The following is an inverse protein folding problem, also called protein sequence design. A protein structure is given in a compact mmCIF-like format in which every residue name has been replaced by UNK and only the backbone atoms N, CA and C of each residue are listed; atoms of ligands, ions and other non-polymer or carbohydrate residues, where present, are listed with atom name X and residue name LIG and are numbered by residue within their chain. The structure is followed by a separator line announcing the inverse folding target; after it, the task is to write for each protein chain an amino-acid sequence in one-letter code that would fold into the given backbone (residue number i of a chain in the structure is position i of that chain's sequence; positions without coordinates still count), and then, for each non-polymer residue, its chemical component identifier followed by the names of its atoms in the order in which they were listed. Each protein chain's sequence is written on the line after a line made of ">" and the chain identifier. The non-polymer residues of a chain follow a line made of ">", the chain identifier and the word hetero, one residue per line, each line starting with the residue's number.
data_IF_919806074050
#
_entry.id   IF_919806074050
#
_cell.length_a   1.000
_cell.length_b   1.000
_cell.length_c   1.000
_cell.angle_alpha   90.00
_cell.angle_beta   90.00
_cell.angle_gamma   90.00
#
_symmetry.space_group_name_H-M   'P 1'
#
loop_
_entity.id
_entity.type
_entity.pdbx_description
1 polymer ?
#
# COMPACT_ATOMS: atom_id res chain seq x y z
N UNK A 1 16.57 37.94 21.74
CA UNK A 1 15.87 36.85 22.53
C UNK A 1 14.97 35.69 21.53
N UNK A 2 15.88 34.33 20.97
CA UNK A 2 15.24 33.68 20.13
C UNK A 2 13.80 33.45 20.41
N UNK A 3 12.86 33.78 19.57
CA UNK A 3 11.77 33.07 19.54
C UNK A 3 11.20 31.77 20.41
N UNK A 4 10.42 31.51 21.26
CA UNK A 4 10.11 30.49 22.48
C UNK A 4 9.13 29.88 21.43
N UNK A 5 9.42 28.44 21.09
CA UNK A 5 8.21 27.46 20.31
C UNK A 5 8.16 26.89 19.09
N UNK A 6 9.41 27.03 18.67
CA UNK A 6 9.38 25.21 17.80
C UNK A 6 9.35 24.29 18.73
N UNK A 7 8.13 23.51 18.97
CA UNK A 7 8.69 21.94 19.21
C UNK A 7 9.44 21.49 17.85
N UNK A 8 10.66 21.10 18.00
CA UNK A 8 10.79 20.40 16.78
C UNK A 8 10.06 19.07 17.06
N UNK A 9 9.71 18.75 15.65
CA UNK A 9 9.74 17.19 15.60
C UNK A 9 10.27 16.34 16.32
N UNK A 10 9.96 15.57 17.11
CA UNK A 10 11.22 14.48 17.91
C UNK A 10 10.78 13.59 17.72
N UNK A 11 11.57 13.10 16.51
CA UNK A 11 11.82 11.56 15.71
C UNK A 11 11.29 10.56 17.26
N UNK A 12 12.43 10.73 18.39
CA UNK A 12 12.32 9.58 19.37
C UNK A 12 10.72 9.55 19.98
N UNK A 13 9.85 10.59 19.92
CA UNK A 13 8.47 10.26 20.13
C UNK A 13 7.49 9.89 19.26
N UNK A 14 7.77 9.66 18.05
CA UNK A 14 7.31 9.52 16.96
C UNK A 14 7.53 8.31 16.38
N UNK A 15 7.91 6.78 16.82
CA UNK A 15 8.03 5.42 16.49
C UNK A 15 6.79 4.83 16.41
N UNK A 16 6.00 4.53 15.35
CA UNK A 16 4.67 3.73 15.12
C UNK A 16 4.81 2.58 13.82
N UNK A 17 4.65 1.29 15.02
CA UNK A 17 4.81 0.00 13.82
C UNK A 17 3.06 -0.62 13.17
N UNK A 18 3.49 -0.24 11.82
CA UNK A 18 2.27 -0.83 11.56
C UNK A 18 2.68 -2.58 11.19
N UNK A 19 1.98 -3.46 11.02
CA UNK A 19 1.81 -4.62 10.81
C UNK A 19 1.18 -4.99 9.47
N UNK A 20 1.63 -5.23 8.77
CA UNK A 20 1.23 -5.48 7.55
C UNK A 20 0.66 -7.60 7.44
N UNK A 21 -0.49 -8.08 7.05
CA UNK A 21 -0.49 -9.33 6.58
C UNK A 21 -1.07 -9.84 5.04
N UNK A 22 -0.60 -10.00 4.36
CA UNK A 22 -1.18 -10.59 2.84
C UNK A 22 -1.95 -11.84 3.56
N UNK A 23 -3.24 -11.91 2.93
CA UNK A 23 -3.98 -12.92 2.66
C UNK A 23 -4.45 -13.07 1.03
N UNK A 24 -4.66 -14.19 0.54
CA UNK A 24 -5.55 -14.69 -0.71
C UNK A 24 -6.94 -15.44 -0.57
N UNK A 25 -7.47 -15.21 -1.78
CA UNK A 25 -8.47 -16.78 -1.72
C UNK A 25 -8.01 -17.51 -1.96
N UNK A 26 -8.39 -18.88 -1.35
CA UNK A 26 -7.74 -19.66 -1.27
C UNK A 26 -7.80 -20.70 -2.78
N UNK A 27 -8.99 -20.13 -3.63
CA UNK A 27 -9.12 -21.17 -4.51
C UNK A 27 -9.18 -20.16 -5.81
N UNK A 28 -8.64 -20.42 -7.15
CA UNK A 28 -8.84 -19.52 -8.45
C UNK A 28 -9.74 -20.35 -9.20
N UNK A 29 -11.01 -20.79 -9.94
CA UNK A 29 -11.54 -21.21 -10.28
C UNK A 29 -12.01 -21.03 -12.49
N UNK A 30 -11.34 -22.21 -13.40
CA UNK A 30 -11.36 -22.18 -14.56
C UNK A 30 -12.17 -22.11 -15.03
N UNK A 31 -13.32 -22.48 -14.26
CA UNK A 31 -15.21 -22.95 -15.60
C UNK A 31 -15.39 -21.79 -15.22
N UNK A 32 -15.40 -20.62 -14.50
CA UNK A 32 -15.93 -19.87 -14.27
C UNK A 32 -14.74 -18.31 -14.60
N UNK A 33 -15.39 -17.69 -16.06
CA UNK A 33 -14.70 -16.69 -16.81
C UNK A 33 -14.39 -15.30 -16.04
N UNK A 34 -15.09 -15.27 -15.09
CA UNK A 34 -15.52 -14.01 -14.12
C UNK A 34 -14.77 -13.86 -12.52
N UNK A 35 -14.14 -15.02 -12.57
CA UNK A 35 -12.95 -15.61 -11.48
C UNK A 35 -12.03 -14.47 -11.07
N UNK A 36 -11.55 -13.81 -9.98
CA UNK A 36 -10.83 -13.23 -9.34
C UNK A 36 -10.16 -14.24 -8.04
N UNK A 37 -8.90 -13.22 -8.44
CA UNK A 37 -7.71 -13.93 -7.13
C UNK A 37 -7.63 -12.65 -6.38
N UNK A 38 -8.40 -12.59 -4.91
CA UNK A 38 -8.69 -11.97 -4.39
C UNK A 38 -7.48 -11.43 -3.36
N UNK A 39 -6.71 -10.55 -3.40
CA UNK A 39 -5.28 -10.24 -2.89
C UNK A 39 -5.89 -9.30 -1.71
N UNK A 40 -5.94 -9.47 -0.52
CA UNK A 40 -6.06 -8.68 1.01
C UNK A 40 -4.91 -8.14 1.62
N UNK A 41 -4.48 -7.26 2.09
CA UNK A 41 -3.70 -6.72 2.70
C UNK A 41 -4.78 -5.89 3.85
N UNK A 42 -4.16 -6.53 5.09
CA UNK A 42 -4.09 -6.14 6.28
C UNK A 42 -3.27 -5.22 6.89
N UNK A 43 -3.60 -3.97 7.59
CA UNK A 43 -2.95 -3.17 8.56
C UNK A 43 -3.60 -3.39 9.54
N UNK A 44 -2.72 -2.77 10.82
CA UNK A 44 -3.40 -2.61 12.13
C UNK A 44 -1.84 -1.85 12.94
N UNK A 45 -2.12 -0.62 13.85
CA UNK A 45 -1.36 -0.40 14.74
C UNK A 45 -1.21 -1.32 15.48
N UNK A 46 0.18 -1.57 16.07
CA UNK A 46 0.88 -2.87 16.55
C UNK A 46 1.81 -2.02 18.08
N UNK A 47 2.06 -0.87 17.85
CA UNK A 47 3.12 0.24 18.45
C UNK A 47 2.81 1.43 18.15
N UNK A 48 2.58 2.39 19.23
CA UNK A 48 2.63 3.61 19.08
C UNK A 48 2.49 4.16 20.59
N UNK A 49 3.30 5.81 20.52
CA UNK A 49 3.18 6.07 21.69
C UNK A 49 1.47 7.16 21.69
N UNK A 50 1.08 7.34 20.89
CA UNK A 50 -0.36 7.93 20.78
C UNK A 50 -1.55 6.29 20.55
N UNK A 51 -1.89 5.85 21.86
CA UNK A 51 -2.64 4.86 22.15
C UNK A 51 -3.91 5.32 21.87
N UNK A 52 -5.41 4.89 20.71
CA UNK A 52 -6.30 5.29 20.80
C UNK A 52 -6.56 6.18 19.39
N UNK A 53 -5.45 6.58 18.86
CA UNK A 53 -5.62 7.65 17.58
C UNK A 53 -5.41 7.01 16.79
N UNK A 54 -5.86 7.46 15.52
CA UNK A 54 -5.98 6.76 14.05
C UNK A 54 -4.86 7.50 13.59
N UNK A 55 -4.47 6.15 12.49
CA UNK A 55 -3.44 7.17 11.73
C UNK A 55 -3.82 6.82 10.00
N UNK A 56 -3.69 7.98 9.98
CA UNK A 56 -3.66 8.07 8.09
C UNK A 56 -2.26 8.20 7.11
N UNK A 57 -2.13 7.10 6.36
CA UNK A 57 -1.24 7.16 5.35
C UNK A 57 -1.84 7.61 3.91
N UNK A 58 -0.99 8.46 2.92
CA UNK A 58 -1.06 8.27 1.13
C UNK A 58 -1.29 7.16 1.17
N UNK A 59 -1.94 6.55 -0.30
CA UNK A 59 -1.66 4.94 -0.42
C UNK A 59 -1.47 4.81 -1.84
N UNK A 60 -0.77 5.80 -2.61
CA UNK A 60 -0.27 6.43 -3.77
C UNK A 60 1.00 5.65 -3.99
N UNK A 61 1.33 4.65 -5.08
CA UNK A 61 2.45 4.23 -5.17
C UNK A 61 3.04 2.68 -4.19
N UNK A 62 1.85 2.53 -3.37
CA UNK A 62 2.16 2.01 -2.50
C UNK A 62 1.44 0.87 -2.55
N UNK A 63 1.60 -0.17 -2.14
CA UNK A 63 0.88 -1.88 -2.27
C UNK A 63 -0.58 -1.69 -1.79
N UNK A 64 -1.11 -0.58 -0.99
CA UNK A 64 -2.20 -0.29 -0.59
C UNK A 64 -3.21 0.74 -1.83
N UNK A 65 -2.63 0.96 -2.78
CA UNK A 65 -3.62 1.45 -3.99
C UNK A 65 -3.94 0.67 -4.41
N UNK A 66 -5.11 0.67 -5.02
CA UNK A 66 -6.12 -0.14 -5.95
C UNK A 66 -6.03 0.17 -6.84
N UNK A 67 -5.72 -0.99 -7.83
CA UNK A 67 -5.30 -1.25 -9.39
C UNK A 67 -6.00 -0.27 -10.45
N UNK A 68 -5.84 0.62 -10.86
CA UNK A 68 -6.38 1.71 -12.43
C UNK A 68 -6.10 0.84 -13.13
N UNK A 69 -7.01 0.31 -14.41
CA UNK A 69 -6.09 -0.81 -15.59
C UNK A 69 -5.76 -0.27 -16.57
N UNK A 70 -5.52 1.06 -16.23
CA UNK A 70 -5.13 2.01 -17.39
C UNK A 70 -3.69 3.12 -17.43
N UNK A 71 -2.96 2.40 -16.48
CA UNK A 71 -1.71 3.00 -15.96
C UNK A 71 -0.45 2.18 -16.41
N UNK A 72 0.79 2.47 -16.78
CA UNK A 72 1.81 1.16 -16.97
C UNK A 72 1.98 0.75 -15.71
N UNK A 73 0.91 -0.05 -15.13
CA UNK A 73 1.05 -0.01 -13.50
C UNK A 73 1.73 -0.60 -12.66
N UNK A 74 2.06 -0.11 -11.51
CA UNK A 74 2.45 0.02 -10.41
C UNK A 74 1.85 -1.74 -9.61
N UNK A 75 2.75 -3.12 -9.84
CA UNK A 75 2.11 -4.13 -8.93
C UNK A 75 3.39 -3.77 -8.06
N UNK A 76 2.73 -4.25 -7.13
CA UNK A 76 3.26 -4.63 -5.89
C UNK A 76 3.31 -6.05 -5.78
N UNK A 77 2.60 -6.88 -6.34
CA UNK A 77 3.21 -8.72 -6.38
C UNK A 77 3.41 -8.75 -8.08
N UNK A 78 4.68 -9.22 -7.80
CA UNK A 78 6.34 -9.46 -9.03
C UNK A 78 5.25 -10.57 -9.56
N UNK A 79 5.04 -11.97 -9.78
CA UNK A 79 5.49 -13.19 -9.97
C UNK A 79 4.34 -14.33 -9.17
N UNK A 80 3.56 -14.95 -9.82
CA UNK A 80 2.95 -16.18 -9.39
C UNK A 80 4.03 -17.28 -9.77
N UNK A 81 4.26 -18.07 -8.67
CA UNK A 81 5.30 -19.29 -8.44
C UNK A 81 4.76 -20.40 -8.08
N UNK A 82 4.07 -21.33 -9.18
CA UNK A 82 3.87 -22.28 -9.29
C UNK A 82 4.53 -23.44 -8.05
N UNK A 83 4.09 -23.87 -7.64
CA UNK A 83 4.76 -25.56 -6.22
C UNK A 83 4.33 -26.41 -7.02
N UNK A 84 5.74 -27.21 -6.72
CA UNK A 84 5.02 -28.50 -6.31
C UNK A 84 4.58 -29.55 -5.70
N UNK A 85 4.56 -30.50 -5.53
CA UNK A 85 3.71 -31.58 -3.91
C UNK A 85 4.53 -31.06 -2.64
N UNK A 86 5.36 -30.76 -2.95
CA UNK A 86 6.16 -30.80 -1.10
C UNK A 86 6.49 -29.18 -1.29
N UNK A 87 5.50 -28.25 -1.83
CA UNK A 87 5.65 -26.86 -1.66
C UNK A 87 6.48 -26.33 -1.82
N UNK A 88 7.37 -26.69 -3.27
CA UNK A 88 8.53 -25.65 -3.63
C UNK A 88 8.60 -25.44 -4.52
N UNK A 89 9.14 -24.27 -4.62
CA UNK A 89 8.96 -23.61 -5.91
C UNK A 89 9.58 -24.30 -7.47
N UNK A 90 8.75 -24.40 -9.02
CA UNK A 90 9.15 -24.60 -9.98
C UNK A 90 9.60 -23.63 -10.41
N UNK A 91 9.91 -24.12 -12.11
CA UNK A 91 10.05 -23.11 -12.79
C UNK A 91 8.88 -22.46 -14.11
N UNK A 92 7.25 -23.13 -13.43
CA UNK A 92 6.20 -22.61 -14.01
C UNK A 92 5.74 -20.72 -13.12
N UNK A 93 6.00 -19.75 -14.18
CA UNK A 93 6.04 -18.60 -13.33
C UNK A 93 5.10 -18.10 -14.31
N UNK A 94 3.94 -16.91 -13.51
CA UNK A 94 3.41 -15.96 -14.40
C UNK A 94 3.75 -14.62 -13.48
N UNK A 95 4.24 -14.11 -14.92
CA UNK A 95 4.49 -12.19 -14.53
C UNK A 95 3.46 -11.81 -14.43
N UNK A 96 2.93 -11.07 -13.50
CA UNK A 96 2.01 -9.90 -13.11
C UNK A 96 2.15 -8.59 -13.65
N UNK A 97 3.63 -8.26 -13.62
CA UNK A 97 3.34 -6.57 -14.04
C UNK A 97 4.75 -6.58 -15.38
N UNK A 98 4.65 -5.65 -15.41
CA UNK A 98 5.88 -5.33 -16.94
C UNK A 98 7.16 -5.03 -16.52
N UNK A 99 7.28 -5.06 -15.31
CA UNK A 99 9.32 -5.00 -14.64
C UNK A 99 9.62 -3.04 -14.79
N UNK A 100 8.75 -2.31 -15.06
CA UNK A 100 8.81 -1.31 -15.38
C UNK A 100 8.16 -0.33 -14.27
N UNK A 101 8.92 0.47 -13.64
CA UNK A 101 8.72 1.78 -13.01
C UNK A 101 8.85 2.91 -13.49
N UNK A 102 7.64 3.59 -13.62
CA UNK A 102 7.36 4.56 -14.02
C UNK A 102 7.53 6.24 -12.44
N UNK A 103 8.93 6.27 -12.91
CA UNK A 103 8.79 7.45 -12.34
C UNK A 103 8.00 9.09 -12.67
N UNK A 104 6.58 9.01 -12.21
CA UNK A 104 6.31 10.06 -12.58
C UNK A 104 6.74 11.22 -11.81
N UNK A 105 7.36 12.34 -12.50
CA UNK A 105 7.53 13.98 -12.57
C UNK A 105 5.85 14.20 -12.39
N UNK A 106 5.50 14.58 -11.13
CA UNK A 106 4.34 15.33 -10.71
C UNK A 106 4.39 16.59 -11.43
N UNK A 107 3.13 16.71 -12.83
CA UNK A 107 3.40 17.78 -13.08
C UNK A 107 2.43 18.85 -13.03
N UNK A 108 1.56 19.02 -11.85
CA UNK A 108 0.71 20.09 -11.39
C UNK A 108 1.47 20.44 -9.89
N UNK A 109 1.65 21.56 -10.13
CA UNK A 109 2.05 22.27 -9.28
C UNK A 109 1.34 23.61 -8.83
N UNK A 110 0.42 23.71 -9.31
CA UNK A 110 -0.92 24.43 -8.79
C UNK A 110 -1.85 24.72 -8.04
N UNK A 111 -1.83 23.42 -6.78
CA UNK A 111 -2.15 23.29 -5.54
C UNK A 111 -0.51 22.83 -4.60
N UNK A 112 -0.76 23.25 -2.96
CA UNK A 112 0.18 22.65 -1.90
C UNK A 112 -0.58 21.49 -1.36
N UNK A 113 -1.90 21.53 -1.69
CA UNK A 113 -3.10 20.92 -0.81
C UNK A 113 -2.71 19.09 -1.49
N UNK A 114 -2.16 18.26 -1.36
CA UNK A 114 -2.25 17.15 -1.40
C UNK A 114 -3.37 16.48 -1.92
N UNK A 115 -4.63 16.76 -1.61
CA UNK A 115 -6.27 16.48 -1.77
C UNK A 115 -6.29 16.79 -3.22
N UNK A 116 -5.75 17.89 -3.73
CA UNK A 116 -5.80 17.98 -4.97
C UNK A 116 -5.88 17.98 -6.19
N UNK A 117 -4.42 16.79 -5.89
CA UNK A 117 -3.33 16.36 -6.39
C UNK A 117 -4.01 14.35 -7.14
N UNK A 118 -5.20 14.20 -6.28
CA UNK A 118 -6.11 12.95 -6.85
C UNK A 118 -5.39 12.07 -5.86
N UNK A 119 -4.39 12.34 -4.85
CA UNK A 119 -3.99 11.45 -3.93
C UNK A 119 -5.21 10.48 -3.14
N UNK A 120 -4.72 9.11 -3.21
CA UNK A 120 -5.58 8.50 -2.31
C UNK A 120 -5.25 8.11 -1.25
N UNK A 121 -5.96 8.19 0.28
CA UNK A 121 -5.36 7.67 1.58
C UNK A 121 -6.45 6.90 2.10
N UNK A 122 -6.01 6.58 3.58
CA UNK A 122 -6.31 5.19 4.16
C UNK A 122 -6.09 5.63 5.57
N UNK A 123 -7.35 5.62 6.53
CA UNK A 123 -7.34 5.50 8.08
C UNK A 123 -7.05 4.35 8.18
N UNK A 124 -5.97 4.03 9.26
CA UNK A 124 -5.99 3.08 10.17
C UNK A 124 -6.54 3.10 11.57
N UNK A 125 -7.63 2.71 12.03
CA UNK A 125 -7.58 2.93 13.54
C UNK A 125 -7.02 3.00 14.85
N UNK A 126 -6.99 3.24 15.83
CA UNK A 126 -6.18 3.93 16.89
C UNK A 126 -6.46 2.02 17.65
N UNK A 127 -7.44 1.77 18.05
CA UNK A 127 -7.86 0.84 18.60
C UNK A 127 -7.38 -0.75 18.21
N UNK A 128 -6.52 -0.89 17.44
CA UNK A 128 -5.89 -1.75 17.10
C UNK A 128 -6.75 -2.59 16.14
N UNK A 129 -7.68 -2.49 15.66
CA UNK A 129 -8.62 -3.23 14.59
C UNK A 129 -7.79 -3.01 12.97
N UNK A 130 -8.25 -4.15 12.53
CA UNK A 130 -6.96 -4.01 11.40
C UNK A 130 -8.28 -3.32 10.15
N UNK A 131 -7.35 -2.58 9.08
CA UNK A 131 -8.14 -2.24 7.98
C UNK A 131 -8.08 -2.91 6.86
N UNK A 132 -8.32 -3.30 5.81
CA UNK A 132 -8.27 -3.95 4.91
C UNK A 132 -8.17 -3.34 3.32
N UNK A 133 -7.25 -3.67 2.30
CA UNK A 133 -7.37 -3.32 0.98
C UNK A 133 -7.84 -4.62 0.28
N UNK A 134 -8.25 -4.94 -0.57
CA UNK A 134 -8.58 -6.24 -1.50
C UNK A 134 -8.52 -5.67 -3.15
N UNK A 135 -7.62 -6.77 -3.09
CA UNK A 135 -7.33 -6.01 -4.93
C UNK A 135 -7.77 -7.36 -5.51
N UNK A 136 -8.31 -6.82 -6.57
CA UNK A 136 -9.18 -8.21 -7.77
C UNK A 136 -8.83 -8.42 -8.86
N UNK A 137 -7.55 -9.63 -9.25
CA UNK A 137 -6.96 -9.76 -10.02
C UNK A 137 -7.70 -10.57 -10.89
N UNK A 138 -8.72 -10.40 -11.89
CA UNK A 138 -9.11 -11.43 -12.73
C UNK A 138 -7.91 -12.04 -13.91
N UNK A 139 -8.77 -12.95 -15.04
CA UNK A 139 -7.71 -13.45 -15.47
C UNK A 139 -7.20 -12.82 -16.62
N UNK A 140 -7.56 -11.83 -17.35
CA UNK A 140 -7.25 -10.98 -18.30
C UNK A 140 -6.12 -10.26 -17.11
N UNK A 141 -6.55 -9.85 -15.79
CA UNK A 141 -4.99 -8.89 -15.06
C UNK A 141 -3.71 -9.88 -14.79
N UNK A 142 -3.98 -11.36 -14.49
CA UNK A 142 -3.28 -11.98 -13.95
C UNK A 142 -2.33 -12.59 -15.47
N UNK A 143 -1.99 -12.41 -16.99
CA UNK A 143 -2.13 -12.61 -17.85
C UNK A 143 -1.39 -11.36 -18.81
N UNK A 144 -2.19 -10.28 -18.40
CA UNK A 144 -1.83 -9.03 -19.15
C UNK A 144 -0.46 -9.30 -19.28
N UNK A 145 0.54 -9.35 -18.63
CA UNK A 145 1.68 -8.91 -19.12
C UNK A 145 2.79 -10.38 -19.22
N UNK A 146 1.92 -11.44 -18.73
CA UNK A 146 2.80 -12.88 -19.10
C UNK A 146 2.36 -13.38 -20.97
N UNK A 147 3.56 -13.56 -21.55
CA UNK A 147 3.79 -13.55 -23.00
C UNK A 147 3.63 -15.32 -22.96
N UNK A 148 4.07 -15.99 -22.33
CA UNK A 148 4.18 -17.56 -22.47
C UNK A 148 3.35 -18.34 -21.89
N UNK A 149 2.40 -17.92 -21.24
CA UNK A 149 1.19 -19.16 -20.50
C UNK A 149 0.30 -18.31 -20.79
N UNK A 150 -0.65 -18.33 -20.71
CA UNK A 150 -2.28 -18.60 -20.58
C UNK A 150 -2.78 -19.34 -19.64
N UNK A 151 -4.38 -18.51 -19.88
CA UNK A 151 -5.60 -19.36 -18.74
C UNK A 151 -5.53 -20.98 -19.03
N UNK A 152 -5.43 -21.74 -20.22
CA UNK A 152 -5.59 -22.87 -20.44
C UNK A 152 -4.51 -23.56 -20.31
N UNK A 153 -3.19 -23.07 -20.26
CA UNK A 153 -2.02 -24.00 -19.58
C UNK A 153 -1.85 -24.57 -18.38
N UNK A 154 -3.39 -23.56 -17.21
CA UNK A 154 -3.50 -24.03 -16.02
C UNK A 154 -3.97 -25.14 -16.09
N UNK A 155 -3.88 -26.07 -14.89
CA UNK A 155 -4.78 -27.06 -14.68
C UNK A 155 -5.09 -27.39 -13.28
N UNK A 156 -6.32 -28.02 -13.10
CA UNK A 156 -7.37 -28.04 -11.65
C UNK A 156 -6.25 -28.84 -11.00
N UNK A 157 -5.89 -28.34 -9.77
CA UNK A 157 -4.80 -28.72 -8.37
C UNK A 157 -3.39 -28.40 -8.47
N UNK A 158 -3.18 -27.56 -9.56
CA UNK A 158 -2.20 -26.69 -9.26
C UNK A 158 -1.96 -25.46 -8.09
N UNK A 159 -1.44 -25.27 -7.84
CA UNK A 159 -0.69 -24.50 -6.78
C UNK A 159 0.40 -23.32 -6.83
N UNK A 160 0.05 -22.19 -6.58
CA UNK A 160 0.80 -21.06 -6.66
C UNK A 160 0.79 -19.87 -5.48
N UNK A 161 2.35 -19.52 -5.09
CA UNK A 161 2.67 -19.02 -4.37
C UNK A 161 2.69 -17.31 -4.98
N UNK A 162 2.24 -16.52 -3.98
CA UNK A 162 2.62 -15.27 -4.10
C UNK A 162 3.03 -14.44 -3.17
N UNK A 163 4.01 -13.47 -3.56
CA UNK A 163 4.51 -12.57 -2.25
C UNK A 163 4.17 -11.21 -2.77
N UNK A 164 4.16 -10.59 -1.38
CA UNK A 164 3.68 -8.88 -1.56
C UNK A 164 5.29 -8.49 -1.49
N UNK A 165 5.65 -7.37 -2.46
CA UNK A 165 7.06 -6.94 -2.97
C UNK A 165 7.57 -5.52 -1.79
N UNK A 166 8.17 -5.84 -0.97
CA UNK A 166 8.57 -5.06 0.14
C UNK A 166 9.20 -3.80 -0.53
N UNK A 167 9.32 -3.75 -1.50
CA UNK A 167 9.48 -2.23 -2.25
C UNK A 167 8.45 -1.41 -2.12
N UNK A 168 7.30 -2.31 -2.33
CA UNK A 168 6.19 -1.20 -2.65
C UNK A 168 4.88 -0.96 -1.14
N UNK A 169 5.78 -1.34 0.08
CA UNK A 169 5.55 -1.14 1.21
C UNK A 169 6.08 0.08 1.88
N UNK A 170 5.09 1.04 1.78
CA UNK A 170 5.46 2.01 2.35
C UNK A 170 4.60 3.01 2.42
N UNK A 171 4.70 4.70 2.75
CA UNK A 171 4.06 5.68 2.29
C UNK A 171 4.98 7.45 1.43
N UNK A 172 4.44 7.97 1.15
CA UNK A 172 5.24 9.24 1.05
C UNK A 172 4.78 10.50 1.87
N UNK A 173 3.55 9.89 2.66
CA UNK A 173 2.90 10.96 3.53
C UNK A 173 2.14 10.17 4.54
N UNK A 174 2.09 10.70 6.17
CA UNK A 174 1.34 9.79 7.35
C UNK A 174 1.15 11.29 7.81
N UNK A 175 -0.20 11.01 8.70
CA UNK A 175 -0.43 11.37 10.01
C UNK A 175 -0.90 11.63 10.89
N UNK A 176 -1.45 11.37 12.10
CA UNK A 176 -2.05 11.23 13.07
C UNK A 176 -4.24 11.44 13.30
N UNK A 177 -4.73 11.06 13.43
CA UNK A 177 -6.15 11.50 12.54
C UNK A 177 -7.15 10.94 11.90
N UNK A 178 -8.42 10.84 12.37
CA UNK A 178 -9.02 10.15 11.15
C UNK A 178 -9.44 10.58 9.71
N UNK A 179 -9.86 10.50 8.46
CA UNK A 179 -10.05 11.04 7.71
C UNK A 179 -11.74 11.76 7.48
N UNK A 180 -12.66 10.87 8.26
CA UNK A 180 -13.96 11.28 8.50
C UNK A 180 -14.11 12.05 9.66
N UNK A 181 -13.21 12.46 10.62
CA UNK A 181 -13.03 12.70 11.93
C UNK A 181 -12.54 14.01 11.68
N UNK A 182 -11.03 14.26 12.41
CA UNK A 182 -10.63 15.26 12.57
C UNK A 182 -10.27 15.85 11.58
N UNK A 183 -9.66 15.24 10.26
CA UNK A 183 -9.15 15.81 9.29
C UNK A 183 -10.07 15.73 8.02
N UNK A 184 -11.21 15.54 8.09
CA UNK A 184 -12.20 15.36 7.10
C UNK A 184 -12.20 16.87 6.40
N UNK A 185 -12.01 17.98 6.47
CA UNK A 185 -12.03 19.49 6.13
C UNK A 185 -11.10 19.85 6.23
N UNK A 186 -9.80 19.54 6.58
CA UNK A 186 -7.98 19.84 6.53
C UNK A 186 -7.67 19.65 5.06
N UNK A 187 -6.53 20.49 4.97
CA UNK A 187 -5.68 20.47 3.73
C UNK A 187 -4.40 19.56 3.89
N UNK A 188 -4.07 19.19 2.92
CA UNK A 188 -2.47 18.39 3.30
C UNK A 188 -1.86 18.89 2.75
N UNK A 189 -0.37 19.16 3.89
CA UNK A 189 0.84 19.13 3.05
C UNK A 189 1.88 18.08 3.31
N UNK A 190 2.90 17.93 2.42
CA UNK A 190 4.29 17.27 2.81
C UNK A 190 4.55 17.20 4.02
N UNK A 191 5.18 18.70 4.55
CA UNK A 191 5.35 19.31 5.42
C UNK A 191 6.99 18.42 5.72
N UNK A 192 7.03 18.03 6.68
CA UNK A 192 8.59 17.31 7.21
C UNK A 192 8.62 15.98 6.21
N UNK A 193 7.79 15.76 5.39
CA UNK A 193 8.16 13.92 4.62
C UNK A 193 8.63 14.99 3.38
N UNK A 194 8.33 16.11 3.07
CA UNK A 194 8.87 16.84 2.00
C UNK A 194 11.05 16.74 2.01
N UNK A 195 11.39 16.29 0.86
CA UNK A 195 12.68 16.77 1.06
C UNK A 195 12.99 17.74 0.51
N UNK A 196 12.45 18.53 -0.49
CA UNK A 196 12.82 19.73 -1.30
C UNK A 196 12.10 21.02 -1.00
N UNK A 197 11.31 20.93 -0.14
CA UNK A 197 10.36 22.40 0.58
C UNK A 197 10.18 22.39 1.33
N UNK A 198 10.53 23.08 2.24
CA UNK A 198 9.87 23.75 3.77
C UNK A 198 8.19 24.42 3.62
N UNK A 199 7.48 24.13 4.20
CA UNK A 199 5.79 24.36 4.06
C UNK A 199 6.14 25.92 4.44
N UNK A 200 4.97 26.62 3.66
CA UNK A 200 5.09 28.22 3.88
C UNK A 200 4.88 28.54 5.13
N UNK A 201 5.07 29.85 5.86
CA UNK A 201 4.88 30.28 7.12
C UNK A 201 3.50 30.28 7.01
N UNK A 202 2.69 30.75 6.07
CA UNK A 202 1.11 30.94 6.46
C UNK A 202 0.15 29.35 6.90
N UNK A 203 1.17 28.56 5.81
CA UNK A 203 0.35 27.00 6.04
C UNK A 203 0.99 26.31 7.49
N UNK A 204 2.05 27.17 8.07
CA UNK A 204 2.67 26.82 9.63
C UNK A 204 1.82 26.93 10.90
N UNK A 205 1.17 28.42 10.36
CA UNK A 205 0.10 28.62 11.35
C UNK A 205 -1.47 28.75 11.35
N UNK A 206 -1.82 27.86 10.09
CA UNK A 206 -3.05 27.57 9.95
C UNK A 206 -3.59 26.34 10.27
N UNK A 207 -4.66 26.13 10.83
CA UNK A 207 -5.03 25.07 11.77
C UNK A 207 -5.73 24.05 11.03
N UNK A 208 -6.04 24.81 9.63
CA UNK A 208 -6.94 24.19 8.67
C UNK A 208 -5.80 23.15 7.81
N UNK A 209 -4.68 23.15 8.29
CA UNK A 209 -3.16 22.69 7.56
C UNK A 209 -3.04 21.93 7.92
N UNK A 210 -2.65 20.08 7.68
CA UNK A 210 -2.25 18.78 8.36
C UNK A 210 -0.80 18.94 7.60
N UNK A 211 0.18 18.98 8.50
CA UNK A 211 1.58 18.57 7.54
C UNK A 211 1.75 17.31 7.64
N UNK A 212 2.63 16.50 7.51
CA UNK A 212 2.95 15.04 7.07
C UNK A 212 4.14 15.13 7.85
N UNK A 213 4.13 13.79 8.35
CA UNK A 213 5.43 13.69 9.37
C UNK A 213 6.41 12.97 8.82
N UNK A 214 7.73 12.85 9.38
CA UNK A 214 8.67 12.04 8.31
C UNK A 214 8.15 10.28 8.27
N UNK A 215 8.50 9.70 7.08
CA UNK A 215 7.95 8.19 6.74
C UNK A 215 8.75 7.59 7.19
N UNK A 216 10.25 8.06 7.85
CA UNK A 216 10.88 6.96 7.79
C UNK A 216 10.91 6.96 9.39
N UNK A 217 9.69 7.44 10.20
CA UNK A 217 9.15 7.26 12.05
C UNK A 217 7.60 6.29 11.64
N UNK A 218 7.49 6.00 10.47
CA UNK A 218 6.58 4.87 10.33
C UNK A 218 7.31 3.42 9.58
N UNK A 219 7.32 2.33 11.24
CA UNK A 219 7.67 0.98 10.95
C UNK A 219 6.72 0.34 10.11
N UNK A 220 7.22 -1.00 9.07
CA UNK A 220 6.32 -1.31 8.22
C UNK A 220 6.76 -2.80 8.87
N UNK A 221 6.13 -3.67 9.52
CA UNK A 221 6.35 -4.96 10.30
C UNK A 221 5.66 -5.92 9.15
N UNK A 222 6.08 -6.94 8.55
CA UNK A 222 4.93 -8.33 7.86
C UNK A 222 6.30 -9.28 8.57
N UNK A 223 5.54 -9.97 8.79
CA UNK A 223 6.01 -11.62 9.43
C UNK A 223 6.30 -12.27 8.35
N UNK A 224 7.52 -13.19 8.76
CA UNK A 224 7.84 -14.26 7.02
C UNK A 224 6.91 -15.14 6.76
N UNK A 225 6.30 -14.99 7.67
CA UNK A 225 4.76 -16.19 7.32
C UNK A 225 3.42 -15.76 6.36
N UNK A 226 3.67 -14.01 6.83
CA UNK A 226 2.35 -13.72 5.91
C UNK A 226 2.74 -12.99 5.05
N UNK A 227 4.20 -13.16 4.44
CA UNK A 227 4.79 -12.63 2.89
C UNK A 227 3.97 -13.01 1.71
N UNK A 228 4.20 -14.52 1.93
CA UNK A 228 3.92 -15.44 0.88
C UNK A 228 2.77 -16.21 1.16
N UNK A 229 1.85 -16.11 -0.03
CA UNK A 229 0.39 -16.87 0.49
C UNK A 229 -0.26 -17.67 -0.68
N UNK A 230 -0.39 -19.05 -0.65
CA UNK A 230 -1.03 -19.58 -1.67
C UNK A 230 -2.32 -19.86 -2.14
N UNK A 231 -2.46 -20.22 -3.20
CA UNK A 231 -4.32 -20.53 -3.36
C UNK A 231 -3.82 -21.49 -4.41
N UNK A 232 -5.09 -22.42 -5.00
CA UNK A 232 -4.76 -23.39 -5.84
C UNK A 232 -5.96 -23.49 -6.91
N UNK A 233 -5.43 -23.48 -8.23
CA UNK A 233 -6.65 -23.56 -9.30
C UNK A 233 -7.66 -24.67 -9.39
N UNK A 234 -8.66 -24.91 -9.10
CA UNK A 234 -10.12 -25.25 -9.51
C UNK A 234 -10.65 -25.49 -10.62
N UNK A 235 -11.56 -26.66 -10.62
CA UNK A 235 -12.73 -26.37 -11.76
C UNK A 235 -13.30 -24.94 -11.62
#
# INVERSE_FOLDING_TARGET
>A
MPPTGRRRYDPDLTEVVLQIKLNTSPTLSLSNPDATLDLTLSLRISKTEHPQEPITIMTDKSAFQPFILDTIEHNPFGILVALDSNNQPTDKKIRLGSGLRVHYAYKDINSLDLRDHGHEFLTIPGDGREVTVTQHLSWERIFRYEEKLCQDDLRPGERFAIELNPYYVGTYWWCLGDLKGELKDKKFHYGEADQFEDPPDDILHDENWVLGRDPDALQWKMKKSDRNVIFEIVE
#
